data_IF_301632533561
#
_entry.id   IF_301632533561
#
_cell.length_a   1.000
_cell.length_b   1.000
_cell.length_c   1.000
_cell.angle_alpha   90.00
_cell.angle_beta   90.00
_cell.angle_gamma   90.00
#
_symmetry.space_group_name_H-M   'P 1'
#
loop_
_entity.id
_entity.type
_entity.pdbx_description
1 polymer ?
#
# COMPACT_ATOMS: atom_id res chain seq x y z
N UNK A 1 83.17 8.51 -25.78
CA UNK A 1 82.12 8.09 -26.44
C UNK A 1 80.74 8.26 -25.87
N UNK A 2 80.03 8.91 -24.62
CA UNK A 2 79.15 8.73 -24.33
C UNK A 2 77.70 9.37 -24.92
N UNK A 3 76.69 8.05 -24.52
CA UNK A 3 75.91 8.48 -24.76
C UNK A 3 74.87 8.61 -23.65
N UNK A 4 73.66 9.61 -23.39
CA UNK A 4 73.29 10.16 -22.68
C UNK A 4 71.64 9.55 -22.97
N UNK A 5 71.61 8.48 -22.17
CA UNK A 5 69.86 8.53 -22.08
C UNK A 5 69.22 9.58 -21.32
N UNK A 6 68.26 9.78 -21.75
CA UNK A 6 67.49 10.57 -21.10
C UNK A 6 65.94 9.02 -20.91
N UNK A 7 65.93 9.22 -19.16
CA UNK A 7 64.72 8.39 -18.53
C UNK A 7 63.48 9.74 -18.65
N UNK A 8 62.71 9.14 -19.30
CA UNK A 8 61.23 10.41 -19.25
C UNK A 8 60.17 9.38 -18.38
N UNK A 9 60.05 9.98 -17.11
CA UNK A 9 59.58 9.35 -16.08
C UNK A 9 57.95 10.54 -16.44
N UNK A 10 57.26 9.33 -16.32
CA UNK A 10 55.99 9.28 -16.88
C UNK A 10 55.40 9.20 -15.52
N UNK A 11 54.67 10.43 -15.21
CA UNK A 11 53.92 10.58 -14.08
C UNK A 11 52.62 9.81 -14.29
N UNK A 12 52.06 9.14 -13.65
CA UNK A 12 50.77 8.53 -13.49
C UNK A 12 49.94 9.23 -12.92
N UNK A 13 49.07 10.47 -13.50
CA UNK A 13 47.96 11.09 -12.47
C UNK A 13 46.98 9.69 -12.12
N UNK A 14 47.26 9.44 -11.57
CA UNK A 14 45.92 8.80 -10.71
C UNK A 14 44.82 9.73 -10.31
N UNK A 15 44.00 10.11 -11.69
CA UNK A 15 41.89 10.58 -11.09
C UNK A 15 41.47 9.37 -10.33
N UNK A 16 41.74 9.84 -9.30
CA UNK A 16 40.79 9.34 -8.08
C UNK A 16 39.31 9.19 -8.92
N UNK A 17 38.89 8.41 -9.17
CA UNK A 17 37.37 8.68 -9.41
C UNK A 17 36.72 8.34 -8.28
N UNK A 18 36.00 9.35 -7.63
CA UNK A 18 34.59 9.53 -6.78
C UNK A 18 34.09 8.78 -6.94
N UNK A 19 33.67 7.50 -6.55
CA UNK A 19 32.30 6.39 -6.11
C UNK A 19 31.08 7.73 -6.04
N UNK A 20 30.67 7.80 -6.96
CA UNK A 20 29.32 8.45 -6.81
C UNK A 20 28.63 7.90 -5.56
N UNK A 21 28.87 9.04 -4.61
CA UNK A 21 28.13 9.10 -3.17
C UNK A 21 26.66 7.58 -3.05
N UNK A 22 26.70 6.48 -2.74
CA UNK A 22 25.71 6.21 -2.38
C UNK A 22 24.37 7.00 -2.49
N UNK A 23 23.68 7.36 -3.82
CA UNK A 23 22.43 7.76 -3.73
C UNK A 23 21.59 7.74 -2.74
N UNK A 24 20.80 8.24 -1.60
CA UNK A 24 20.26 8.32 -0.66
C UNK A 24 18.62 7.33 -0.93
N UNK A 25 18.73 5.80 -0.38
CA UNK A 25 18.08 5.11 -1.53
C UNK A 25 16.75 6.27 -1.08
N UNK A 26 16.04 5.92 -2.00
CA UNK A 26 14.30 6.91 -1.94
C UNK A 26 13.86 6.40 -0.35
N UNK A 27 13.54 7.33 0.31
CA UNK A 27 12.68 7.12 1.66
C UNK A 27 11.67 6.14 1.31
N UNK A 28 11.82 5.16 2.38
CA UNK A 28 10.34 4.37 2.20
C UNK A 28 8.93 5.33 2.70
N UNK A 29 8.15 5.52 0.93
CA UNK A 29 7.26 6.47 1.38
C UNK A 29 5.84 5.40 1.01
N UNK A 30 6.06 4.16 1.19
CA UNK A 30 5.09 3.27 1.59
C UNK A 30 4.00 3.84 3.02
N UNK A 31 2.61 3.84 3.16
CA UNK A 31 2.16 4.26 3.59
C UNK A 31 0.78 2.71 3.98
N UNK A 32 0.33 2.68 5.31
CA UNK A 32 -0.28 1.56 5.65
C UNK A 32 -1.73 2.65 5.64
N UNK A 33 -3.66 1.99 5.44
CA UNK A 33 -4.62 2.26 5.77
C UNK A 33 -5.36 1.54 6.37
N UNK A 34 -5.75 1.80 8.05
CA UNK A 34 -6.15 0.78 8.88
C UNK A 34 -8.05 0.87 8.79
N UNK A 35 -8.88 0.21 7.88
CA UNK A 35 -10.09 1.01 7.60
C UNK A 35 -10.94 -0.08 8.79
N UNK A 36 -11.98 0.72 9.34
CA UNK A 36 -12.57 -0.12 10.39
C UNK A 36 -14.41 -0.10 9.70
N UNK A 37 -14.89 -1.31 9.53
CA UNK A 37 -16.40 -0.83 8.31
C UNK A 37 -17.62 -1.75 9.65
N UNK A 38 -18.35 -0.79 9.40
CA UNK A 38 -19.68 -0.83 10.32
C UNK A 38 -20.50 -1.42 9.53
N UNK A 39 -21.02 -2.51 9.95
CA UNK A 39 -22.29 -2.81 8.81
C UNK A 39 -23.62 -2.81 9.91
N UNK A 40 -24.41 -2.23 8.66
CA UNK A 40 -26.03 -2.15 9.19
C UNK A 40 -26.32 -4.20 9.95
N UNK A 41 -27.44 -4.12 10.69
CA UNK A 41 -27.43 -5.85 11.53
C UNK A 41 -27.73 -7.12 10.57
N UNK A 42 -27.08 -8.03 10.37
CA UNK A 42 -27.28 -9.27 9.91
C UNK A 42 -26.76 -8.89 8.60
N UNK A 43 -25.76 -8.12 7.83
CA UNK A 43 -24.75 -7.99 7.07
C UNK A 43 -23.72 -8.37 6.92
N UNK A 44 -22.97 -8.49 7.75
CA UNK A 44 -21.42 -9.04 7.86
C UNK A 44 -21.10 -9.44 7.02
N UNK A 45 -21.95 -10.87 7.01
CA UNK A 45 -21.66 -11.90 5.94
C UNK A 45 -21.65 -11.31 4.37
N UNK A 46 -22.89 -10.98 3.95
CA UNK A 46 -22.66 -10.05 2.84
C UNK A 46 -21.31 -8.70 2.54
N UNK A 47 -20.87 -8.19 3.34
CA UNK A 47 -19.54 -7.70 3.30
C UNK A 47 -18.76 -8.49 2.97
N UNK A 48 -18.18 -9.85 4.16
CA UNK A 48 -17.29 -10.58 3.96
C UNK A 48 -17.39 -11.31 2.38
N UNK A 49 -18.43 -11.77 2.30
CA UNK A 49 -18.91 -12.36 0.93
C UNK A 49 -17.97 -11.22 -0.05
N UNK A 50 -18.55 -9.41 -0.46
CA UNK A 50 -18.38 -8.94 -1.40
C UNK A 50 -17.09 -8.49 -1.08
N UNK A 51 -16.06 -9.16 -0.25
CA UNK A 51 -14.35 -8.35 0.02
C UNK A 51 -13.85 -9.90 -0.68
N UNK A 52 -14.54 -10.96 -0.19
CA UNK A 52 -13.75 -12.24 -1.01
C UNK A 52 -14.08 -12.56 -2.13
N UNK A 53 -15.04 -11.75 -2.63
CA UNK A 53 -15.58 -12.27 -4.24
C UNK A 53 -14.93 -11.37 -5.46
N UNK A 54 -14.84 -10.24 -4.87
CA UNK A 54 -14.90 -8.83 -5.46
C UNK A 54 -13.47 -8.00 -4.75
N UNK A 55 -13.96 -7.07 -3.82
CA UNK A 55 -13.10 -6.08 -3.59
C UNK A 55 -11.57 -6.42 -3.02
N UNK A 56 -11.13 -7.53 -2.75
CA UNK A 56 -9.85 -7.24 -2.85
C UNK A 56 -9.08 -7.19 -4.00
N UNK A 57 -9.55 -7.91 -5.01
CA UNK A 57 -9.22 -8.21 -6.50
C UNK A 57 -9.21 -7.01 -7.14
N UNK A 58 -10.17 -6.18 -7.01
CA UNK A 58 -10.41 -4.66 -7.09
C UNK A 58 -9.54 -3.49 -6.35
N UNK A 59 -8.90 -4.07 -5.09
CA UNK A 59 -7.78 -2.93 -4.44
C UNK A 59 -6.70 -3.46 -5.25
N UNK A 60 -6.36 -4.41 -5.67
CA UNK A 60 -5.35 -4.66 -6.52
C UNK A 60 -5.26 -4.18 -7.88
N UNK A 61 -5.88 -4.21 -8.71
CA UNK A 61 -6.23 -3.80 -9.71
C UNK A 61 -6.08 -2.20 -9.76
N UNK A 62 -6.37 -1.47 -8.57
CA UNK A 62 -6.18 -0.31 -8.38
C UNK A 62 -5.00 0.06 -7.39
N UNK A 63 -3.79 -0.82 -7.25
CA UNK A 63 -2.54 -0.57 -7.12
C UNK A 63 -2.65 -0.31 -5.30
N UNK A 64 -3.74 -0.69 -4.68
CA UNK A 64 -3.66 -1.13 -3.14
C UNK A 64 -3.40 -2.53 -2.84
N UNK A 65 -2.15 -2.43 -2.04
CA UNK A 65 -2.07 -3.64 -1.42
C UNK A 65 -2.60 -4.96 -0.21
N UNK A 66 -3.33 -5.59 -0.53
CA UNK A 66 -4.19 -6.08 0.40
C UNK A 66 -3.25 -6.91 1.44
N UNK A 67 -2.73 -6.24 2.83
CA UNK A 67 -2.39 -6.95 3.94
C UNK A 67 -3.07 -7.99 4.97
N UNK A 68 -4.22 -7.46 5.36
CA UNK A 68 -4.76 -8.39 6.01
C UNK A 68 -6.03 -8.29 6.47
N UNK A 69 -7.06 -9.20 6.96
CA UNK A 69 -8.61 -8.69 7.28
C UNK A 69 -8.84 -9.86 8.65
N UNK A 70 -9.59 -8.64 9.39
CA UNK A 70 -10.44 -9.66 11.28
C UNK A 70 -11.68 -9.07 10.85
N UNK A 71 -12.32 -9.93 11.96
CA UNK A 71 -12.93 -9.77 12.36
C UNK A 71 -13.29 -9.49 14.12
N UNK A 72 -13.41 -9.23 14.81
CA UNK A 72 -13.51 -9.26 16.43
C UNK A 72 -13.95 -10.81 16.76
N UNK A 73 -13.34 -11.11 18.10
CA UNK A 73 -13.91 -11.99 18.53
C UNK A 73 -14.77 -12.48 19.11
N UNK A 74 -15.27 -10.95 20.16
CA UNK A 74 -15.57 -11.04 21.56
C UNK A 74 -16.80 -9.37 21.37
N UNK A 75 -17.59 -9.65 22.08
CA UNK A 75 -18.59 -8.43 22.37
C UNK A 75 -19.90 -8.05 20.97
N UNK A 76 -20.15 -7.31 21.01
CA UNK A 76 -21.63 -6.98 19.69
C UNK A 76 -20.50 -6.23 18.45
N UNK A 77 -19.82 -5.86 18.47
CA UNK A 77 -18.55 -5.96 17.33
C UNK A 77 -18.01 -7.13 16.16
N UNK A 78 -18.31 -8.13 17.02
CA UNK A 78 -18.56 -9.67 16.17
C UNK A 78 -19.15 -9.54 15.32
N UNK A 79 -20.46 -9.59 15.43
CA UNK A 79 -21.82 -9.20 14.41
C UNK A 79 -21.41 -8.20 13.72
N UNK A 80 -21.14 -7.18 13.46
CA UNK A 80 -21.30 -6.00 12.31
C UNK A 80 -19.86 -5.37 12.27
N UNK A 81 -18.67 -6.19 12.19
CA UNK A 81 -17.45 -5.29 12.09
C UNK A 81 -16.65 -6.20 11.41
N UNK A 82 -15.85 -5.01 10.39
CA UNK A 82 -14.68 -5.83 9.53
C UNK A 82 -13.61 -4.81 9.60
N UNK A 83 -12.22 -5.12 10.29
CA UNK A 83 -11.33 -4.52 10.29
C UNK A 83 -10.52 -5.24 9.10
N UNK A 84 -9.43 -3.98 8.65
CA UNK A 84 -8.45 -4.62 7.71
C UNK A 84 -7.34 -3.72 7.13
N UNK A 85 -6.07 -3.78 6.73
CA UNK A 85 -5.32 -3.40 6.57
C UNK A 85 -4.73 -3.24 5.15
N UNK A 86 -4.98 -2.09 3.95
CA UNK A 86 -4.54 -1.71 3.12
C UNK A 86 -2.87 -1.07 3.08
N UNK A 87 -2.33 -1.53 2.05
CA UNK A 87 -0.87 -0.38 2.09
C UNK A 87 -0.77 0.72 0.53
N UNK A 88 -0.37 1.60 0.37
CA UNK A 88 -0.33 2.45 -1.10
C UNK A 88 1.34 2.76 -0.98
N UNK A 89 1.58 2.99 -2.02
CA UNK A 89 3.06 3.18 -2.65
C UNK A 89 3.60 4.53 -1.75
N UNK A 90 2.77 5.37 -1.36
CA UNK A 90 2.89 6.97 -0.96
C UNK A 90 0.79 7.19 -0.32
N UNK A 91 1.22 8.37 0.46
CA UNK A 91 -0.15 9.26 0.64
C UNK A 91 -0.73 9.56 -0.38
N UNK A 92 -0.09 10.14 -1.40
CA UNK A 92 -0.57 10.99 -2.69
C UNK A 92 -1.60 9.75 -3.75
N UNK A 93 -0.41 8.88 -3.75
CA UNK A 93 -0.99 7.27 -4.59
C UNK A 93 -2.07 7.15 -3.80
N UNK A 94 -2.12 6.89 -2.41
CA UNK A 94 -3.91 6.20 -1.62
C UNK A 94 -4.69 7.12 -2.08
N UNK A 95 -4.67 8.48 -2.28
CA UNK A 95 -5.56 9.69 -2.98
C UNK A 95 -5.91 9.38 -4.59
N UNK A 96 -5.25 8.97 -5.07
CA UNK A 96 -5.05 8.67 -6.65
C UNK A 96 -5.99 7.41 -6.66
N UNK A 97 -6.03 6.30 -6.15
CA UNK A 97 -5.84 4.66 -5.80
C UNK A 97 -7.51 4.76 -5.52
N UNK A 98 -8.07 5.55 -4.78
CA UNK A 98 -8.87 5.49 -4.13
C UNK A 98 -10.10 6.44 -4.82
N UNK A 99 -9.67 7.61 -5.76
CA UNK A 99 -10.13 7.92 -7.33
C UNK A 99 -10.83 7.21 -8.26
N UNK A 100 -9.49 6.17 -8.62
CA UNK A 100 -9.82 5.14 -9.51
C UNK A 100 -10.48 4.18 -9.42
N UNK A 101 -10.54 3.49 -7.95
CA UNK A 101 -11.11 2.84 -7.57
C UNK A 101 -13.23 3.16 -7.82
N UNK A 102 -12.97 3.81 -6.76
CA UNK A 102 -14.31 5.02 -6.84
C UNK A 102 -15.20 5.15 -8.12
N UNK A 103 -14.21 5.46 -9.18
CA UNK A 103 -14.82 5.66 -10.78
C UNK A 103 -14.99 4.10 -11.47
N UNK A 104 -14.26 3.33 -11.02
CA UNK A 104 -14.34 2.19 -11.49
C UNK A 104 -15.81 1.49 -11.99
N UNK A 105 -16.28 1.59 -12.93
CA UNK A 105 -17.54 1.31 -13.42
C UNK A 105 -17.86 -0.49 -12.86
N UNK A 106 -16.57 -1.29 -13.17
CA UNK A 106 -16.71 -2.31 -12.41
C UNK A 106 -17.01 -2.66 -11.20
N UNK A 107 -16.13 -1.57 -10.34
CA UNK A 107 -16.42 -1.60 -9.03
C UNK A 107 -18.16 -0.91 -8.86
N UNK A 108 -18.60 0.08 -9.47
CA UNK A 108 -19.76 0.31 -9.27
C UNK A 108 -20.93 -0.27 -9.47
N UNK A 109 -21.19 -1.18 -10.47
CA UNK A 109 -21.33 -2.75 -10.44
C UNK A 109 -21.68 -3.23 -9.67
N UNK A 110 -20.30 -3.81 -8.87
CA UNK A 110 -20.48 -4.55 -7.46
C UNK A 110 -20.80 -4.46 -6.48
N UNK A 111 -20.74 -2.95 -6.04
CA UNK A 111 -21.52 -2.26 -5.18
C UNK A 111 -22.71 -2.02 -4.85
N UNK A 112 -23.28 -2.14 -6.72
CA UNK A 112 -24.82 -2.22 -7.14
C UNK A 112 -25.23 -3.28 -6.44
N UNK A 113 -24.92 -4.26 -7.13
CA UNK A 113 -25.59 -5.77 -7.49
C UNK A 113 -25.38 -6.31 -5.60
N UNK A 114 -24.67 -6.01 -4.84
CA UNK A 114 -24.23 -6.42 -3.36
C UNK A 114 -25.20 -5.84 -2.67
N UNK A 115 -25.71 -4.91 -2.92
CA UNK A 115 -26.81 -4.24 -1.91
C UNK A 115 -27.84 -4.07 -2.37
N UNK A 116 -28.94 -5.05 -2.84
CA UNK A 116 -30.06 -5.67 -3.70
C UNK A 116 -30.88 -5.76 -2.34
N UNK A 117 -30.31 -6.49 -1.73
CA UNK A 117 -31.11 -6.91 -0.51
C UNK A 117 -31.19 -6.16 0.80
N UNK A 118 -30.83 -4.60 0.63
CA UNK A 118 -30.34 -3.86 1.34
C UNK A 118 -28.82 -3.27 1.93
N UNK A 119 -28.52 -1.83 1.95
CA UNK A 119 -27.32 -1.19 2.24
C UNK A 119 -26.35 -2.30 3.41
N UNK A 120 -24.86 -2.27 3.08
CA UNK A 120 -24.22 -3.09 4.14
C UNK A 120 -23.24 -2.61 4.80
N UNK A 121 -22.96 -1.04 4.64
CA UNK A 121 -22.01 -0.66 5.11
C UNK A 121 -22.52 0.93 5.67
N UNK A 122 -22.79 0.68 6.88
CA UNK A 122 -23.62 2.09 8.07
C UNK A 122 -22.18 3.17 8.09
N UNK A 123 -20.99 2.71 8.62
CA UNK A 123 -20.12 3.35 8.99
C UNK A 123 -18.64 3.17 8.55
N UNK A 124 -17.66 4.04 8.40
CA UNK A 124 -16.18 3.88 7.78
C UNK A 124 -15.45 4.56 8.73
N UNK A 125 -14.62 3.72 9.61
CA UNK A 125 -13.38 4.45 10.19
C UNK A 125 -12.29 4.33 9.16
N UNK A 126 -11.78 5.04 8.75
CA UNK A 126 -10.13 5.38 8.36
C UNK A 126 -9.21 5.85 8.83
N UNK A 127 -7.73 5.72 9.26
CA UNK A 127 -6.87 6.32 9.58
C UNK A 127 -5.51 5.73 8.86
N UNK A 128 -4.49 6.82 7.95
CA UNK A 128 -3.47 6.55 7.65
C UNK A 128 -2.06 6.32 8.83
N UNK A 129 -1.64 5.43 8.68
CA UNK A 129 0.02 4.97 9.60
C UNK A 129 1.22 4.61 9.06
N UNK A 130 2.37 5.06 9.56
CA UNK A 130 3.41 4.54 9.20
C UNK A 130 3.99 3.70 9.83
N UNK A 131 4.91 2.68 9.12
CA UNK A 131 5.57 2.05 10.01
C UNK A 131 6.57 2.79 11.33
N UNK A 132 6.66 2.02 12.12
CA UNK A 132 7.93 1.71 13.25
C UNK A 132 8.99 1.07 12.76
N UNK A 133 9.94 2.37 12.95
CA UNK A 133 11.04 1.82 12.88
C UNK A 133 11.65 -0.01 13.13
N UNK A 134 11.00 -0.19 14.32
CA UNK A 134 10.75 -1.57 15.05
C UNK A 134 9.74 -2.52 14.61
N UNK A 135 9.01 -2.18 13.53
CA UNK A 135 7.87 -3.01 12.84
C UNK A 135 8.26 -4.19 12.16
N UNK A 136 7.72 -5.34 12.11
CA UNK A 136 8.02 -6.46 11.42
C UNK A 136 7.52 -5.98 9.87
N UNK A 137 6.71 -5.24 10.10
CA UNK A 137 5.67 -5.24 8.35
C UNK A 137 5.88 -3.72 8.39
N UNK A 138 6.74 -3.30 7.13
CA UNK A 138 7.35 -2.26 6.67
C UNK A 138 6.62 -1.62 4.72
#
# INVERSE_FOLDING_TARGET
MSRLTWLAGVGALILGASAPGAADAPANTRVFEIRTYYTFPGRLDALNKRFREHTMRMFEKHGMTNIGYWTPQDGPAKENTLIYVISHASREQAKANWAAFVADPEWQKIAEDSQKDGKIVERIDSVFVDATDYSPLR
#
